data_IF_871541963278
#
_entry.id   IF_871541963278
#
_cell.length_a   1.000
_cell.length_b   1.000
_cell.length_c   1.000
_cell.angle_alpha   90.00
_cell.angle_beta   90.00
_cell.angle_gamma   90.00
#
_symmetry.space_group_name_H-M   'P 1'
#
loop_
_entity.id
_entity.type
_entity.pdbx_description
1 polymer ?
#
# COMPACT_ATOMS: atom_id res chain seq x y z
N UNK A 1 0.71 -6.30 7.56
CA UNK A 1 2.45 -5.88 7.65
C UNK A 1 2.41 -4.97 7.18
N UNK A 2 1.35 -4.37 6.13
CA UNK A 2 1.39 -3.16 5.12
C UNK A 2 1.19 -1.94 6.59
N UNK A 3 0.86 -1.53 7.27
CA UNK A 3 0.99 -0.97 8.46
C UNK A 3 1.81 0.10 8.40
N UNK A 4 3.56 -0.95 8.85
CA UNK A 4 4.27 -0.76 9.45
C UNK A 4 5.22 0.81 9.07
N UNK A 5 5.39 0.66 7.48
CA UNK A 5 5.54 1.24 6.78
C UNK A 5 5.14 3.01 7.13
N UNK A 6 3.94 2.95 6.29
CA UNK A 6 2.91 3.59 6.05
C UNK A 6 2.83 4.64 7.41
N UNK A 7 2.84 4.01 8.87
CA UNK A 7 1.89 4.79 9.86
C UNK A 7 3.60 5.56 10.33
N UNK A 8 4.68 5.18 9.95
CA UNK A 8 6.18 5.34 10.32
C UNK A 8 6.30 6.82 9.36
N UNK A 9 6.03 6.68 7.75
CA UNK A 9 5.86 7.26 7.04
C UNK A 9 4.75 8.97 7.52
N UNK A 10 3.63 8.85 7.82
CA UNK A 10 2.80 9.68 8.45
C UNK A 10 2.87 10.38 9.30
N UNK A 11 4.22 9.88 10.86
CA UNK A 11 4.55 10.84 11.85
C UNK A 11 5.66 11.24 11.09
N UNK A 12 6.69 10.90 10.27
CA UNK A 12 7.56 11.58 9.46
C UNK A 12 7.07 13.08 8.99
N UNK A 13 5.94 12.75 7.88
CA UNK A 13 5.34 13.75 7.53
C UNK A 13 4.92 15.33 8.15
N UNK A 14 4.58 14.13 9.10
CA UNK A 14 3.69 15.27 9.72
C UNK A 14 1.57 15.35 9.60
N UNK A 15 1.66 14.80 10.53
CA UNK A 15 -0.55 14.41 10.35
C UNK A 15 -1.39 15.51 9.84
N UNK A 16 -0.38 17.26 10.10
CA UNK A 16 -1.79 17.89 9.11
C UNK A 16 -1.15 17.85 7.52
N UNK A 17 -0.51 17.18 6.74
CA UNK A 17 -0.14 16.26 5.45
C UNK A 17 -0.73 15.17 5.47
N UNK A 18 -1.61 14.70 6.02
CA UNK A 18 -2.24 13.04 5.37
C UNK A 18 -3.53 13.64 5.79
N UNK A 19 -4.07 13.75 4.39
CA UNK A 19 -5.39 13.96 4.08
C UNK A 19 -6.31 12.27 4.46
N UNK A 20 -5.76 11.39 4.50
CA UNK A 20 -6.90 10.42 5.26
C UNK A 20 -6.10 9.19 5.57
N UNK A 21 -6.34 8.07 6.31
CA UNK A 21 -5.84 6.86 6.13
C UNK A 21 -6.57 5.72 6.02
N UNK A 22 -7.35 4.49 5.05
CA UNK A 22 -7.50 3.66 5.15
C UNK A 22 -6.92 2.64 5.28
N UNK A 23 -7.29 1.17 5.56
CA UNK A 23 -6.80 0.28 6.20
C UNK A 23 -7.82 -0.89 6.26
N UNK A 24 -7.32 -1.68 6.05
CA UNK A 24 -8.13 -3.55 5.36
C UNK A 24 -7.52 -4.37 6.65
N UNK A 25 -8.30 -4.84 7.23
CA UNK A 25 -8.03 -6.51 7.54
C UNK A 25 -8.45 -7.77 7.85
N UNK A 26 -8.44 -9.14 7.92
CA UNK A 26 -9.03 -9.87 7.19
C UNK A 26 -10.78 -10.23 7.89
N UNK A 27 -10.42 -9.79 9.28
CA UNK A 27 -12.20 -9.51 9.88
C UNK A 27 -11.36 -10.16 11.79
N UNK A 28 -12.39 -10.88 12.15
CA UNK A 28 -11.93 -11.39 14.13
C UNK A 28 -10.79 -11.23 14.18
N UNK A 29 -10.48 -11.25 15.70
CA UNK A 29 -9.39 -10.96 15.92
C UNK A 29 -8.04 -10.07 15.55
N UNK A 30 -8.61 -9.12 15.41
CA UNK A 30 -8.00 -7.80 14.72
C UNK A 30 -8.63 -6.15 15.34
N UNK A 31 -9.32 -6.73 16.51
CA UNK A 31 -10.01 -5.55 16.98
C UNK A 31 -9.19 -4.45 17.98
N UNK A 32 -8.43 -5.38 18.79
CA UNK A 32 -7.37 -4.68 19.19
C UNK A 32 -6.33 -3.99 18.52
N UNK A 33 -5.93 -4.22 17.50
CA UNK A 33 -5.49 -3.46 16.55
C UNK A 33 -5.92 -2.25 16.02
N UNK A 34 -7.41 -2.40 15.28
CA UNK A 34 -8.36 -1.42 14.99
C UNK A 34 -8.24 -0.42 15.98
N UNK A 35 -8.56 -0.98 17.19
CA UNK A 35 -8.52 0.19 18.43
C UNK A 35 -7.65 1.06 18.73
N UNK A 36 -6.27 0.38 18.32
CA UNK A 36 -5.30 1.11 18.76
C UNK A 36 -4.85 2.29 17.48
N UNK A 37 -5.53 1.66 16.37
CA UNK A 37 -5.35 2.65 15.32
C UNK A 37 -6.00 3.49 14.67
N UNK A 38 -7.42 3.89 15.73
CA UNK A 38 -7.90 4.65 15.91
C UNK A 38 -8.09 5.47 16.43
N UNK A 39 -7.18 5.48 17.62
CA UNK A 39 -6.29 6.05 18.59
C UNK A 39 -5.17 6.64 18.00
N UNK A 40 -4.34 6.36 17.32
CA UNK A 40 -3.54 6.84 16.69
C UNK A 40 -3.45 7.37 15.46
N UNK A 41 -4.42 7.26 14.78
CA UNK A 41 -4.55 7.93 13.37
C UNK A 41 -6.45 8.24 13.36
N UNK A 42 -6.84 9.29 14.49
CA UNK A 42 -8.17 10.01 14.40
C UNK A 42 -8.67 10.23 12.59
N UNK A 43 -10.25 9.03 12.65
CA UNK A 43 -10.84 9.61 11.29
C UNK A 43 -10.25 8.39 10.35
N UNK A 44 -9.76 6.99 10.92
CA UNK A 44 -8.82 6.23 9.88
C UNK A 44 -10.42 5.43 8.93
N UNK A 45 -10.57 5.28 8.28
CA UNK A 45 -11.09 4.19 7.40
C UNK A 45 -10.96 3.08 7.83
N UNK A 46 -11.85 2.20 8.31
CA UNK A 46 -11.66 0.57 8.93
C UNK A 46 -12.64 -0.49 8.07
N UNK A 47 -11.81 -1.58 7.09
CA UNK A 47 -12.68 -2.23 6.23
C UNK A 47 -12.11 -3.53 7.25
N UNK A 48 -13.34 -4.47 6.89
CA UNK A 48 -12.88 -5.65 6.88
C UNK A 48 -13.54 -6.58 6.07
N UNK A 49 -13.11 -8.03 5.56
CA UNK A 49 -13.39 -8.96 4.61
C UNK A 49 -15.19 -9.29 4.98
N UNK A 50 -14.79 -9.40 6.69
CA UNK A 50 -16.22 -9.50 6.82
C UNK A 50 -17.44 -8.77 7.42
N UNK A 51 -16.79 -8.02 7.87
CA UNK A 51 -17.59 -6.34 8.54
C UNK A 51 -17.52 -6.54 9.54
N UNK A 52 -16.73 -7.59 10.08
CA UNK A 52 -16.46 -7.62 11.59
C UNK A 52 -15.74 -6.79 12.46
N UNK A 53 -14.86 -5.41 11.92
CA UNK A 53 -13.99 -4.91 12.19
C UNK A 53 -14.09 -3.82 11.16
N UNK A 54 -14.43 -2.65 11.46
CA UNK A 54 -15.36 -1.29 10.57
C UNK A 54 -16.01 -1.53 9.51
N UNK A 55 -15.87 -1.23 8.08
CA UNK A 55 -17.32 -1.59 7.46
C UNK A 55 -16.46 -2.75 6.33
N UNK A 56 -17.61 -3.48 6.51
CA UNK A 56 -17.67 -4.66 5.10
C UNK A 56 -16.93 -4.00 3.61
N UNK A 57 -15.62 -4.62 3.38
CA UNK A 57 -15.14 -4.62 2.33
C UNK A 57 -13.50 -4.06 2.45
N UNK A 58 -12.88 -3.59 1.37
CA UNK A 58 -11.25 -3.46 1.20
C UNK A 58 -10.84 -2.22 1.87
N UNK A 59 -9.44 -1.89 1.59
CA UNK A 59 -9.14 -0.78 1.91
C UNK A 59 -9.23 0.15 0.89
N UNK A 60 -9.12 -0.20 -0.50
CA UNK A 60 -9.25 0.66 -1.39
C UNK A 60 -10.65 1.17 -1.63
N UNK A 61 -11.98 1.03 -0.82
CA UNK A 61 -13.23 1.55 -0.58
C UNK A 61 -12.93 2.57 -0.07
N UNK A 62 -12.49 3.09 0.97
CA UNK A 62 -11.60 3.99 1.97
C UNK A 62 -11.11 5.31 0.90
N UNK A 63 -11.04 5.14 -0.44
CA UNK A 63 -10.41 6.45 -1.39
C UNK A 63 -11.07 6.52 -1.99
N UNK A 64 -10.96 8.04 -2.51
CA UNK A 64 -11.62 8.63 -3.83
C UNK A 64 -11.83 8.02 -5.03
N UNK A 65 -12.63 8.21 -5.81
CA UNK A 65 -12.61 7.75 -7.08
C UNK A 65 -12.04 8.39 -7.91
N UNK A 66 -11.86 9.70 -8.07
CA UNK A 66 -10.25 10.29 -8.54
C UNK A 66 -9.80 11.19 -7.03
N UNK A 67 -8.46 11.09 -7.30
CA UNK A 67 -7.35 12.00 -6.69
C UNK A 67 -7.52 13.39 -7.26
N UNK A 68 -7.36 14.02 -5.83
CA UNK A 68 -7.15 15.54 -5.98
C UNK A 68 -6.04 16.10 -6.76
N UNK A 69 -6.02 17.12 -7.50
CA UNK A 69 -4.57 17.59 -7.92
C UNK A 69 -3.37 17.42 -7.28
N UNK A 70 -3.21 17.73 -5.82
CA UNK A 70 -1.98 17.74 -5.23
C UNK A 70 -2.17 16.87 -3.84
N UNK A 71 -2.65 15.77 -4.41
CA UNK A 71 -2.50 14.27 -2.95
C UNK A 71 -2.02 13.64 -3.87
N UNK A 72 -1.38 12.34 -3.42
CA UNK A 72 -0.02 10.87 -3.20
C UNK A 72 -1.03 9.84 -2.60
N UNK A 73 -1.46 8.95 -3.24
CA UNK A 73 -1.47 7.76 -2.57
C UNK A 73 -0.48 7.12 -2.13
N UNK A 74 -0.13 6.59 -0.95
CA UNK A 74 0.94 5.41 -0.56
C UNK A 74 0.11 4.66 0.43
N UNK A 75 0.64 2.94 -0.70
CA UNK A 75 0.01 2.03 -0.49
C UNK A 75 1.08 0.98 0.16
N UNK A 76 1.08 0.11 1.07
CA UNK A 76 1.64 -0.83 1.16
C UNK A 76 0.30 -2.36 1.54
N UNK A 77 0.84 -3.13 1.26
CA UNK A 77 0.03 -4.32 1.30
C UNK A 77 0.03 -5.62 0.61
N UNK A 78 -1.26 -6.40 0.29
CA UNK A 78 -0.99 -7.74 -0.74
C UNK A 78 -1.04 -6.98 -2.29
N UNK A 79 0.00 -8.00 -2.87
CA UNK A 79 0.21 -7.92 -3.86
C UNK A 79 -1.25 -7.56 -5.00
N UNK A 80 -2.26 -8.39 -4.88
CA UNK A 80 -3.86 -8.10 -5.66
C UNK A 80 -3.93 -7.13 -5.33
N UNK A 81 -4.01 -6.48 -3.92
CA UNK A 81 -4.68 -4.87 -3.21
C UNK A 81 -3.79 -3.90 -3.85
N UNK A 82 -2.49 -3.56 -3.76
CA UNK A 82 -1.73 -2.91 -5.22
C UNK A 82 -1.98 -3.18 -6.27
N UNK A 83 -2.07 -4.08 -7.34
CA UNK A 83 -2.33 -4.48 -8.66
C UNK A 83 -4.12 -3.42 -8.63
N UNK A 84 -5.00 -3.71 -7.76
CA UNK A 84 -6.25 -3.30 -7.93
C UNK A 84 -6.13 -1.68 -7.76
N UNK A 85 -5.52 -1.15 -6.70
CA UNK A 85 -5.11 0.01 -6.66
C UNK A 85 -4.49 0.79 -7.91
N UNK A 86 -3.40 0.33 -8.99
CA UNK A 86 -2.63 0.53 -9.80
C UNK A 86 -3.73 0.67 -10.96
N UNK A 87 -4.83 -0.46 -10.85
CA UNK A 87 -5.95 -0.12 -11.83
C UNK A 87 -7.64 0.71 -11.44
N UNK A 88 -7.52 1.09 -10.58
CA UNK A 88 -8.32 1.85 -9.59
C UNK A 88 -7.37 3.51 -10.61
N UNK A 89 -6.37 3.95 -10.63
CA UNK A 89 -5.85 5.53 -10.62
C UNK A 89 -5.10 5.05 -12.15
N UNK A 90 -5.49 4.69 -13.31
CA UNK A 90 -4.91 4.35 -14.60
C UNK A 90 -4.00 5.62 -14.91
N UNK A 91 -4.55 6.72 -15.26
CA UNK A 91 -4.29 8.13 -15.25
C UNK A 91 -3.42 8.89 -14.21
N UNK A 92 -3.37 8.51 -13.02
CA UNK A 92 -2.33 8.83 -12.16
C UNK A 92 -1.45 7.91 -11.17
N UNK A 93 -0.87 6.97 -11.85
CA UNK A 93 -0.11 6.10 -11.39
C UNK A 93 1.26 6.83 -11.42
N UNK A 94 1.65 7.96 -11.73
CA UNK A 94 3.07 8.61 -11.07
C UNK A 94 2.64 8.82 -9.62
N UNK A 95 1.43 9.08 -8.74
CA UNK A 95 0.66 9.57 -8.03
C UNK A 95 0.48 8.38 -7.09
N UNK A 96 0.54 7.44 -7.51
CA UNK A 96 0.43 6.19 -6.66
C UNK A 96 1.71 5.77 -6.09
N UNK A 97 2.41 5.87 -4.61
CA UNK A 97 3.36 4.87 -4.53
C UNK A 97 3.04 3.78 -3.91
N UNK A 98 3.88 3.03 -4.22
CA UNK A 98 3.76 1.52 -3.71
C UNK A 98 4.79 0.83 -3.38
N UNK A 99 4.88 0.32 -2.05
CA UNK A 99 5.88 0.04 -1.01
C UNK A 99 5.35 -1.95 -1.47
N UNK A 100 6.56 -2.42 -2.04
CA UNK A 100 6.58 -3.68 -2.62
C UNK A 100 6.99 -4.42 -1.70
N UNK A 101 6.79 -5.48 -1.30
CA UNK A 101 7.53 -6.87 -0.62
C UNK A 101 7.66 -7.97 -1.61
N UNK A 102 8.76 -8.39 -1.54
CA UNK A 102 9.33 -9.51 -2.21
C UNK A 102 10.04 -10.46 -1.55
N UNK A 103 9.90 -12.05 -1.54
CA UNK A 103 10.87 -12.76 -0.67
C UNK A 103 12.53 -12.48 -0.83
N UNK A 104 13.09 -12.39 -0.04
CA UNK A 104 14.32 -11.69 0.46
C UNK A 104 15.47 -13.04 0.77
N UNK A 105 16.59 -13.20 -0.66
CA UNK A 105 17.84 -13.84 0.57
C UNK A 105 18.74 -13.27 1.19
N UNK A 106 19.58 -12.71 0.17
CA UNK A 106 20.35 -11.99 0.38
C UNK A 106 20.25 -10.02 0.94
N UNK A 107 19.06 -9.79 0.60
CA UNK A 107 18.51 -8.12 1.17
C UNK A 107 19.88 -7.03 0.56
N UNK A 108 20.90 -7.62 -0.46
CA UNK A 108 21.69 -6.81 -0.86
C UNK A 108 22.18 -6.59 -2.54
N UNK A 109 21.31 -7.05 -2.70
CA UNK A 109 21.12 -7.20 -4.51
C UNK A 109 21.77 -8.16 -5.44
N UNK A 110 22.56 -8.86 -4.47
CA UNK A 110 23.52 -10.44 -4.94
C UNK A 110 22.80 -11.28 -5.41
N UNK A 111 21.13 -11.59 -5.11
CA UNK A 111 20.90 -13.41 -5.41
C UNK A 111 19.70 -13.32 -6.69
N UNK A 112 19.43 -11.59 -6.80
CA UNK A 112 18.39 -11.69 -7.67
C UNK A 112 16.65 -11.85 -7.43
N UNK A 113 16.67 -12.95 -6.22
CA UNK A 113 15.25 -13.10 -5.68
C UNK A 113 14.49 -12.27 -5.43
N UNK A 114 14.45 -10.97 -5.41
CA UNK A 114 13.73 -10.40 -5.04
C UNK A 114 13.11 -8.98 -6.27
N UNK A 115 13.67 -9.48 -7.23
CA UNK A 115 13.10 -9.56 -8.88
C UNK A 115 11.79 -8.89 -9.08
N UNK A 116 11.38 -7.77 -9.56
CA UNK A 116 10.25 -7.43 -10.52
C UNK A 116 10.25 -6.73 -11.43
N UNK A 117 9.43 -7.13 -12.48
CA UNK A 117 9.25 -6.59 -13.94
C UNK A 117 8.95 -4.86 -13.61
N UNK A 118 9.41 -4.47 -14.15
CA UNK A 118 9.44 -2.70 -14.56
C UNK A 118 9.46 -2.11 -15.77
N UNK A 119 8.31 -1.03 -16.36
CA UNK A 119 8.58 -0.50 -17.35
C UNK A 119 10.23 0.25 -17.87
N UNK A 120 11.07 0.20 -16.70
CA UNK A 120 12.47 0.02 -17.05
C UNK A 120 13.58 -0.93 -17.08
N UNK A 121 12.97 -2.53 -17.36
CA UNK A 121 13.45 -3.17 -17.25
C UNK A 121 13.25 -4.15 -15.70
N UNK A 122 14.02 -4.99 -15.34
CA UNK A 122 14.20 -5.60 -14.13
C UNK A 122 14.66 -5.04 -12.83
N UNK A 123 14.05 -4.99 -11.91
CA UNK A 123 14.00 -4.00 -10.80
C UNK A 123 14.35 -4.59 -9.41
N UNK A 124 14.99 -4.69 -8.89
CA UNK A 124 15.08 -5.33 -7.17
C UNK A 124 14.73 -4.52 -5.89
N UNK A 125 13.91 -5.34 -5.50
CA UNK A 125 13.16 -4.75 -4.61
C UNK A 125 13.71 -3.94 -3.03
N UNK A 126 14.93 -4.88 -2.67
CA UNK A 126 15.71 -4.66 -1.63
C UNK A 126 17.00 -3.56 -1.83
N UNK A 127 17.15 -2.65 -2.82
CA UNK A 127 18.28 -2.25 -3.50
C UNK A 127 17.63 -0.75 -4.47
N UNK A 128 16.77 -1.38 -5.61
CA UNK A 128 16.23 -0.69 -6.43
C UNK A 128 14.41 0.07 -6.21
N UNK A 129 14.15 -0.22 -4.45
CA UNK A 129 12.74 -0.47 -4.10
C UNK A 129 13.61 0.27 -2.50
N UNK A 130 12.00 -0.07 -1.65
CA UNK A 130 11.01 -1.30 -2.16
C UNK A 130 10.08 -0.08 -2.23
N UNK A 131 9.96 1.43 -2.68
CA UNK A 131 9.20 2.12 -3.13
C UNK A 131 9.00 2.35 -3.96
N UNK A 132 8.00 1.94 -5.16
CA UNK A 132 7.98 2.16 -6.89
C UNK A 132 6.72 3.27 -7.02
N UNK A 133 6.54 4.01 -8.32
CA UNK A 133 5.23 4.40 -8.52
C UNK A 133 4.49 2.96 -9.59
N UNK A 134 3.27 3.09 -9.35
CA UNK A 134 2.08 2.42 -9.97
C UNK A 134 2.16 2.23 -11.18
N UNK A 135 2.83 3.01 -12.22
CA UNK A 135 3.14 3.04 -13.27
C UNK A 135 4.19 2.35 -13.87
N UNK A 136 5.14 2.39 -13.02
CA UNK A 136 6.32 1.29 -13.35
C UNK A 136 6.40 -0.18 -13.46
N UNK A 137 5.62 -0.45 -12.38
CA UNK A 137 5.37 -1.58 -12.04
C UNK A 137 4.38 -2.32 -13.33
N UNK A 138 4.91 -3.50 -13.63
CA UNK A 138 4.20 -4.81 -15.15
C UNK A 138 3.61 -5.39 -14.15
N UNK A 139 2.74 -5.02 -13.91
CA UNK A 139 0.98 -6.03 -12.89
C UNK A 139 0.70 -6.74 -13.83
N UNK A 140 0.90 -7.47 -14.78
CA UNK A 140 0.42 -8.64 -15.76
C UNK A 140 1.74 -9.64 -15.54
N UNK A 141 2.70 -9.12 -15.26
CA UNK A 141 3.97 -9.42 -15.62
C UNK A 141 4.61 -10.31 -13.84
N UNK A 142 3.86 -9.37 -13.07
CA UNK A 142 4.67 -9.67 -11.66
C UNK A 142 3.87 -10.67 -11.27
N UNK A 143 4.63 -12.03 -10.84
CA UNK A 143 3.79 -13.37 -10.24
C UNK A 143 3.96 -13.13 -8.75
N UNK A 144 3.06 -13.64 -8.43
CA UNK A 144 2.45 -13.76 -7.14
C UNK A 144 3.55 -14.90 -6.57
#
# INVERSE_FOLDING_TARGET
VGAAPLLFAARRLGMAKVAGVSMGVAGRGWEGFAEWLKESFPGVALFSDDGSVGTKGTALDGLPSELPADTEVWACGPQGMLRALAAKYPSDGARVRVALESRMACGMGGCLGCVIPTARGNRRVCVDGPVFTAEEVLWNEFAD
#
